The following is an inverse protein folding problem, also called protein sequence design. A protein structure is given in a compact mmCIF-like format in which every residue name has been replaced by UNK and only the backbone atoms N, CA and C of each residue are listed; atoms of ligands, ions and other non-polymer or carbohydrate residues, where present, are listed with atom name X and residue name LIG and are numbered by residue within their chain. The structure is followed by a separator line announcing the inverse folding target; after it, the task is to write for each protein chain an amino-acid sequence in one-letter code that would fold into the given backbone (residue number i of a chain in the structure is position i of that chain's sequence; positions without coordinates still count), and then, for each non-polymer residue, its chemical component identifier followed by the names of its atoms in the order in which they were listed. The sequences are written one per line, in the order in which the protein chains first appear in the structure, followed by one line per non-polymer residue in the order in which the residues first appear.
data_IF_169401421352
#
_entry.id   IF_169401421352
#
_cell.length_a   1.000
_cell.length_b   1.000
_cell.length_c   1.000
_cell.angle_alpha   90.00
_cell.angle_beta   90.00
_cell.angle_gamma   90.00
#
_symmetry.space_group_name_H-M   'P 1'
#
loop_
_entity.id
_entity.type
_entity.pdbx_description
1 polymer ?
#
# COMPACT_ATOMS: atom_id res chain seq x y z
N UNK A 1 -0.19 45.06 -10.12
CA UNK A 1 -1.96 45.10 -10.44
C UNK A 1 -2.18 46.00 -8.77
N UNK A 2 -2.86 46.81 -9.03
CA UNK A 2 -3.44 47.58 -7.67
C UNK A 2 -4.71 46.53 -6.96
N UNK A 3 -5.00 46.44 -5.90
CA UNK A 3 -5.61 45.94 -4.86
C UNK A 3 -6.89 46.06 -5.41
N UNK A 4 -7.85 47.24 -5.77
CA UNK A 4 -9.16 47.86 -6.30
C UNK A 4 -9.09 46.98 -7.47
N UNK A 5 -8.41 46.25 -8.02
CA UNK A 5 -8.70 45.45 -9.27
C UNK A 5 -8.15 44.01 -9.17
N UNK A 6 -8.53 43.49 -8.01
CA UNK A 6 -7.79 42.26 -7.74
C UNK A 6 -9.50 41.72 -6.98
N UNK A 7 -9.55 40.44 -7.33
CA UNK A 7 -10.61 39.57 -6.47
C UNK A 7 -10.07 39.10 -5.57
N UNK A 8 -10.48 39.55 -4.51
CA UNK A 8 -9.74 39.43 -3.01
C UNK A 8 -10.45 39.71 -1.93
N UNK A 9 -11.02 39.27 -1.55
CA UNK A 9 -12.33 38.91 -0.01
C UNK A 9 -11.67 38.72 1.02
N UNK A 10 -11.41 39.01 2.11
CA UNK A 10 -11.12 38.68 3.41
C UNK A 10 -12.22 37.75 4.18
N UNK A 11 -11.94 37.27 5.30
CA UNK A 11 -12.68 37.08 6.12
C UNK A 11 -12.24 37.67 7.49
N UNK A 12 -13.25 37.93 8.38
CA UNK A 12 -12.82 38.52 10.28
C UNK A 12 -12.55 37.22 10.94
N UNK A 13 -13.43 36.22 10.65
CA UNK A 13 -13.77 34.85 11.42
C UNK A 13 -13.16 33.55 11.11
N UNK A 14 -12.51 32.62 11.64
CA UNK A 14 -12.11 31.60 10.95
C UNK A 14 -13.24 30.26 10.51
N UNK A 15 -13.17 30.25 9.34
CA UNK A 15 -13.77 28.99 9.26
C UNK A 15 -14.09 28.12 10.18
N UNK A 16 -15.69 27.62 9.97
CA UNK A 16 -15.78 26.32 11.15
C UNK A 16 -15.68 24.86 10.81
N UNK A 17 -14.99 24.60 9.41
CA UNK A 17 -14.68 23.62 8.83
C UNK A 17 -13.18 24.07 8.80
N UNK A 18 -12.23 24.75 8.72
CA UNK A 18 -11.18 25.15 8.88
C UNK A 18 -10.69 24.34 10.36
N UNK A 19 -9.69 23.38 10.41
CA UNK A 19 -9.08 22.67 11.77
C UNK A 19 -7.62 23.41 11.75
N UNK A 20 -7.00 23.56 10.94
CA UNK A 20 -5.63 24.01 11.23
C UNK A 20 -5.30 25.40 10.61
N UNK A 21 -4.12 26.11 11.37
CA UNK A 21 -3.80 26.99 11.04
C UNK A 21 -3.68 27.19 9.82
N UNK A 22 -2.88 26.71 8.99
CA UNK A 22 -2.63 27.09 7.49
C UNK A 22 -3.79 27.26 6.43
N UNK A 23 -4.86 25.77 6.94
CA UNK A 23 -6.16 26.52 6.05
C UNK A 23 -6.83 27.29 6.54
N UNK A 24 -6.85 27.81 8.15
CA UNK A 24 -7.80 28.57 8.26
C UNK A 24 -7.38 30.20 7.99
N UNK A 25 -5.53 30.15 7.87
CA UNK A 25 -5.51 31.57 7.13
C UNK A 25 -5.48 31.46 5.72
N UNK A 26 -5.23 30.52 5.01
CA UNK A 26 -5.64 30.83 3.84
C UNK A 26 -6.89 30.84 2.67
N UNK A 27 -7.37 30.88 3.36
CA UNK A 27 -9.17 31.04 3.62
C UNK A 27 -9.76 31.94 3.95
N UNK A 28 -8.99 32.83 4.92
CA UNK A 28 -9.33 33.95 5.36
C UNK A 28 -8.46 34.79 4.89
N UNK A 29 -7.32 34.91 4.25
CA UNK A 29 -6.67 35.17 3.62
C UNK A 29 -7.19 35.60 1.72
N UNK A 30 -8.28 34.51 1.66
CA UNK A 30 -9.03 35.14 -0.19
C UNK A 30 -7.70 33.93 -0.89
N UNK A 31 -6.63 33.13 -0.30
CA UNK A 31 -5.70 32.34 -1.01
C UNK A 31 -6.76 31.50 -1.56
N UNK A 32 -7.34 30.76 -1.03
CA UNK A 32 -8.28 29.01 -1.31
C UNK A 32 -9.77 29.65 -1.23
N UNK A 33 -10.52 28.95 -1.88
CA UNK A 33 -12.32 28.81 -1.77
C UNK A 33 -12.71 27.53 -1.54
N UNK A 34 -13.23 26.81 -1.12
CA UNK A 34 -13.57 25.51 -0.97
C UNK A 34 -15.18 25.59 -1.80
N UNK A 35 -14.88 24.16 -3.10
CA UNK A 35 -15.86 24.36 -4.12
C UNK A 35 -16.65 22.82 -3.49
N UNK A 36 -15.89 21.68 -2.97
CA UNK A 36 -16.40 20.75 -2.30
C UNK A 36 -15.72 19.74 -1.47
N UNK A 37 -16.12 18.67 -0.99
CA UNK A 37 -14.92 17.85 0.11
C UNK A 37 -13.98 17.72 -0.46
N UNK A 38 -12.65 18.33 0.12
CA UNK A 38 -11.85 18.17 -0.58
C UNK A 38 -10.90 19.04 -1.87
N UNK A 39 -12.15 19.72 -2.62
CA UNK A 39 -11.74 20.27 -4.16
C UNK A 39 -11.80 21.62 -3.47
N UNK A 40 -10.69 22.35 -3.76
CA UNK A 40 -10.67 23.71 -3.74
C UNK A 40 -9.97 24.39 -5.22
N UNK A 41 -10.78 25.50 -4.91
CA UNK A 41 -10.67 26.65 -6.19
C UNK A 41 -9.29 27.53 -5.77
N UNK A 42 -7.95 27.90 -6.18
CA UNK A 42 -6.70 28.27 -6.10
C UNK A 42 -7.15 29.76 -6.69
N UNK A 43 -7.35 30.60 -5.49
CA UNK A 43 -7.32 32.21 -5.98
C UNK A 43 -6.83 32.54 -6.47
N UNK A 44 -6.87 34.14 -7.29
CA UNK A 44 -5.40 35.02 -7.68
C UNK A 44 -4.10 35.14 -6.93
N UNK A 45 -4.36 35.27 -5.44
CA UNK A 45 -2.89 34.93 -4.50
C UNK A 45 -2.41 33.84 -4.63
N UNK A 46 -3.26 32.69 -4.25
CA UNK A 46 -2.46 31.64 -4.31
C UNK A 46 -2.32 30.34 -5.63
N UNK A 47 -2.17 31.35 -6.62
CA UNK A 47 -2.25 30.93 -7.68
C UNK A 47 -0.49 31.60 -8.28
N UNK A 48 -0.30 32.50 -7.44
CA UNK A 48 0.90 33.42 -7.67
C UNK A 48 1.79 32.92 -6.98
N UNK A 49 1.37 31.92 -5.45
CA UNK A 49 2.42 31.40 -4.96
C UNK A 49 2.66 30.09 -5.32
N UNK A 50 1.72 29.22 -6.05
CA UNK A 50 1.93 28.47 -6.83
C UNK A 50 2.74 28.01 -7.79
N UNK A 51 2.92 29.36 -8.67
CA UNK A 51 3.54 29.82 -9.76
C UNK A 51 5.03 29.60 -9.18
N UNK A 52 5.13 30.48 -8.13
CA UNK A 52 7.19 30.69 -7.84
C UNK A 52 7.08 29.42 -7.32
N UNK A 53 6.40 28.62 -6.40
CA UNK A 53 6.90 27.30 -6.40
C UNK A 53 7.03 26.07 -7.26
N UNK A 54 6.44 26.13 -8.11
CA UNK A 54 6.65 25.40 -9.71
C UNK A 54 7.82 25.84 -9.94
N UNK A 55 8.02 27.31 -9.83
CA UNK A 55 9.46 28.04 -10.44
C UNK A 55 10.65 27.35 -9.75
N UNK A 56 10.62 27.43 -9.11
CA UNK A 56 11.33 26.69 -7.76
C UNK A 56 12.20 25.14 -8.30
N UNK A 57 10.51 24.76 -8.41
CA UNK A 57 10.84 22.92 -8.42
C UNK A 57 11.43 22.86 -10.17
N UNK A 58 11.03 24.01 -10.80
CA UNK A 58 11.02 23.81 -12.58
C UNK A 58 12.63 23.78 -12.33
N UNK A 59 13.16 24.86 -12.09
CA UNK A 59 14.78 24.98 -11.61
C UNK A 59 15.58 23.99 -11.20
N UNK A 60 15.59 23.65 -10.53
CA UNK A 60 16.05 22.13 -9.28
C UNK A 60 16.04 20.99 -10.20
N UNK A 61 14.95 20.70 -10.81
CA UNK A 61 14.94 19.68 -12.04
C UNK A 61 15.63 19.58 -13.00
N UNK A 62 15.65 20.45 -13.80
CA UNK A 62 15.91 21.22 -14.56
C UNK A 62 17.67 20.94 -14.63
N UNK A 63 17.93 21.54 -13.40
CA UNK A 63 19.43 21.40 -13.19
C UNK A 63 19.73 20.09 -13.42
N UNK A 64 19.29 19.06 -12.87
CA UNK A 64 19.55 17.61 -13.02
C UNK A 64 19.88 17.01 -14.08
N UNK A 65 19.08 17.85 -15.44
CA UNK A 65 19.07 17.44 -16.53
C UNK A 65 17.45 16.24 -16.75
N UNK A 66 16.44 16.76 -15.49
CA UNK A 66 15.29 16.28 -15.87
C UNK A 66 14.60 17.01 -16.60
N UNK A 67 13.58 16.42 -17.62
CA UNK A 67 13.01 17.40 -18.98
C UNK A 67 11.49 17.30 -18.43
N UNK A 68 10.66 18.57 -18.53
CA UNK A 68 9.15 18.82 -18.23
C UNK A 68 8.49 18.25 -19.32
N UNK A 69 7.51 16.90 -19.16
CA UNK A 69 6.45 17.24 -20.19
C UNK A 69 5.05 17.49 -19.24
N UNK A 70 4.15 16.58 -20.18
CA UNK A 70 2.55 17.06 -19.56
C UNK A 70 1.86 15.69 -19.88
N UNK A 71 1.57 14.54 -18.88
CA UNK A 71 1.10 13.59 -19.21
C UNK A 71 -0.89 13.57 -19.33
N UNK A 72 -1.69 12.88 -20.02
CA UNK A 72 -2.60 13.09 -19.58
C UNK A 72 -3.64 12.40 -18.54
N UNK A 73 -4.78 12.89 -17.53
CA UNK A 73 -5.30 12.56 -16.63
C UNK A 73 -6.09 11.48 -16.64
N UNK A 74 -6.69 11.41 -17.91
CA UNK A 74 -7.66 10.45 -18.60
C UNK A 74 -7.13 9.41 -18.44
N UNK A 75 -6.46 8.08 -17.99
CA UNK A 75 -6.06 7.12 -18.02
C UNK A 75 -6.78 5.76 -18.15
N UNK A 76 -6.47 5.19 -19.49
CA UNK A 76 -6.75 3.74 -19.84
C UNK A 76 -6.86 2.59 -18.99
N UNK A 77 -7.89 2.12 -18.18
CA UNK A 77 -7.31 0.72 -17.54
C UNK A 77 -7.35 0.05 -17.96
N UNK A 78 -7.16 -0.33 -19.20
CA UNK A 78 -5.94 -1.27 -19.38
C UNK A 78 -4.19 -1.07 -19.05
N UNK A 79 -4.07 -0.10 -19.24
CA UNK A 79 -2.48 0.23 -18.51
C UNK A 79 -2.03 -0.34 -16.75
N UNK A 80 -3.00 0.08 -16.71
CA UNK A 80 -3.31 -0.05 -15.12
C UNK A 80 -4.00 -1.86 -14.37
N UNK A 81 -4.13 -2.43 -15.27
CA UNK A 81 -4.52 -3.88 -15.54
C UNK A 81 -2.80 -4.18 -15.39
N UNK A 82 -2.07 -3.93 -16.95
CA UNK A 82 -0.89 -4.55 -17.18
C UNK A 82 0.10 -4.68 -16.09
N UNK A 83 -0.10 -3.38 -15.69
CA UNK A 83 0.88 -3.16 -13.79
C UNK A 83 0.15 -4.14 -13.12
N UNK A 84 -1.29 -4.65 -12.89
CA UNK A 84 -1.85 -5.36 -11.96
C UNK A 84 -2.48 -4.43 -10.54
N UNK A 85 -2.28 -3.19 -10.55
CA UNK A 85 -2.71 -2.03 -9.74
C UNK A 85 -4.20 -1.62 -9.59
N UNK A 86 -4.69 -1.67 -10.93
CA UNK A 86 -6.14 -1.82 -11.00
C UNK A 86 -6.69 -1.86 -10.20
N UNK A 87 -6.89 -2.98 -9.34
CA UNK A 87 -8.00 -3.51 -8.43
C UNK A 87 -7.41 -2.89 -6.90
N UNK A 88 -5.98 -2.77 -6.61
CA UNK A 88 -5.76 -2.35 -5.25
C UNK A 88 -6.08 -1.00 -5.35
N UNK A 89 -6.28 -0.15 -6.52
CA UNK A 89 -6.31 1.17 -6.02
C UNK A 89 -7.98 1.30 -6.29
N UNK A 90 -8.21 0.84 -6.63
CA UNK A 90 -9.82 0.80 -7.26
C UNK A 90 -11.12 0.24 -6.05
N UNK A 91 -10.42 -1.19 -5.77
CA UNK A 91 -10.97 -1.93 -4.55
C UNK A 91 -10.49 -1.50 -3.35
N UNK A 92 -9.24 -2.20 -2.67
CA UNK A 92 -8.48 -2.48 -2.14
C UNK A 92 -8.17 -0.99 -1.08
N UNK A 93 -7.94 -0.38 -1.54
CA UNK A 93 -7.65 1.10 -1.50
C UNK A 93 -8.82 2.14 -1.40
N UNK A 94 -9.64 2.04 -2.46
CA UNK A 94 -10.63 2.98 -2.69
C UNK A 94 -10.40 4.36 -3.32
N UNK A 95 -8.70 4.70 -3.69
CA UNK A 95 -8.43 5.83 -3.49
C UNK A 95 -8.53 5.84 -5.50
N UNK A 96 -8.55 5.57 -6.23
CA UNK A 96 -9.00 5.98 -7.90
C UNK A 96 -10.37 6.09 -8.44
N UNK A 97 -10.62 7.46 -8.76
CA UNK A 97 -11.62 7.73 -9.45
C UNK A 97 -11.64 6.76 -10.74
N UNK A 98 -12.43 5.81 -10.78
CA UNK A 98 -12.57 5.08 -12.04
C UNK A 98 -14.09 5.46 -12.24
N UNK A 99 -13.89 5.51 -13.91
CA UNK A 99 -15.38 5.99 -14.91
C UNK A 99 -15.85 5.44 -16.04
N UNK A 100 -16.99 5.44 -16.69
CA UNK A 100 -16.74 4.52 -17.86
C UNK A 100 -17.59 5.55 -18.71
N UNK A 101 -17.17 5.66 -20.39
CA UNK A 101 -17.06 6.62 -21.26
C UNK A 101 -18.27 6.09 -21.75
N UNK A 102 -19.02 7.00 -22.37
CA UNK A 102 -19.84 6.90 -23.17
C UNK A 102 -19.87 5.24 -24.11
N UNK A 103 -18.68 5.23 -24.59
CA UNK A 103 -18.41 3.79 -25.29
C UNK A 103 -18.60 2.77 -24.33
N UNK A 104 -18.27 2.70 -22.84
CA UNK A 104 -18.60 1.75 -22.38
C UNK A 104 -17.05 1.14 -21.66
N UNK A 105 -15.93 1.89 -22.36
CA UNK A 105 -14.79 1.86 -21.91
C UNK A 105 -14.62 2.62 -20.52
N UNK A 106 -13.60 1.77 -19.53
CA UNK A 106 -13.42 1.83 -18.10
C UNK A 106 -11.85 3.17 -18.03
N UNK A 107 -11.93 3.84 -17.46
CA UNK A 107 -10.83 5.21 -17.69
C UNK A 107 -11.03 5.16 -16.03
N UNK A 108 -9.66 5.91 -15.68
CA UNK A 108 -9.42 6.47 -14.38
C UNK A 108 -9.04 8.07 -14.45
N UNK A 109 -9.58 9.02 -13.31
CA UNK A 109 -8.41 9.78 -12.92
C UNK A 109 -7.60 9.58 -12.24
N UNK A 110 -6.20 9.93 -12.91
CA UNK A 110 -4.21 9.63 -12.83
C UNK A 110 -4.31 10.17 -11.21
N UNK A 111 -4.42 9.18 -10.19
CA UNK A 111 -3.78 9.85 -8.77
C UNK A 111 -2.17 9.71 -8.99
N UNK A 112 -1.88 8.89 -10.08
CA UNK A 112 -0.24 9.12 -10.76
C UNK A 112 -0.19 8.39 -11.90
N UNK A 113 1.06 8.57 -12.41
CA UNK A 113 1.88 8.21 -13.97
C UNK A 113 2.51 7.39 -13.99
N UNK A 114 2.94 6.08 -13.21
CA UNK A 114 4.09 5.20 -13.53
C UNK A 114 3.43 4.19 -14.83
N UNK A 115 2.17 3.62 -15.04
CA UNK A 115 1.78 3.58 -15.80
C UNK A 115 2.10 4.00 -16.94
N UNK A 116 1.64 5.33 -17.20
CA UNK A 116 1.11 6.17 -18.70
C UNK A 116 2.86 6.38 -19.13
N UNK A 117 3.76 6.60 -18.27
CA UNK A 117 4.98 7.11 -18.23
C UNK A 117 5.79 5.87 -18.80
N UNK A 118 5.49 4.62 -17.66
CA UNK A 118 5.90 3.15 -18.42
C UNK A 118 5.77 2.69 -20.07
N UNK A 119 4.59 3.25 -20.32
CA UNK A 119 4.23 2.84 -21.47
C UNK A 119 4.74 3.54 -22.72
N UNK A 120 4.91 5.12 -22.33
CA UNK A 120 5.94 6.32 -23.41
C UNK A 120 7.46 5.25 -23.50
N UNK A 121 7.44 5.25 -22.24
CA UNK A 121 9.54 4.61 -21.85
C UNK A 121 9.58 3.43 -23.29
N UNK A 122 8.82 2.51 -22.72
CA UNK A 122 8.43 1.03 -23.17
C UNK A 122 8.96 1.22 -25.19
N UNK A 123 7.87 2.36 -25.50
CA UNK A 123 7.57 2.34 -26.82
C UNK A 123 8.56 3.40 -27.16
N UNK A 124 9.02 4.63 -26.69
CA UNK A 124 10.36 5.03 -27.13
C UNK A 124 12.19 5.28 -26.72
N UNK A 125 12.00 4.44 -25.77
CA UNK A 125 13.53 4.09 -25.51
C UNK A 125 13.77 2.38 -25.97
N UNK A 126 14.75 2.84 -27.16
CA UNK A 126 15.20 1.39 -27.93
C UNK A 126 16.35 1.21 -27.96
N UNK A 127 17.58 1.67 -27.51
CA UNK A 127 18.36 1.61 -27.36
C UNK A 127 19.29 1.72 -25.50
N UNK A 128 20.09 1.21 -25.41
CA UNK A 128 20.67 1.73 -23.82
C UNK A 128 20.95 3.10 -23.92
N UNK A 129 22.14 3.30 -25.10
CA UNK A 129 22.49 4.53 -25.26
C UNK A 129 21.49 5.76 -25.01
N UNK A 130 19.79 5.66 -25.47
CA UNK A 130 19.29 6.54 -24.51
C UNK A 130 19.49 6.92 -23.40
N UNK A 131 19.57 5.93 -22.61
CA UNK A 131 19.85 6.08 -20.59
C UNK A 131 21.05 6.44 -20.17
N UNK A 132 20.91 7.26 -19.10
CA UNK A 132 19.53 7.61 -18.32
C UNK A 132 18.73 8.65 -18.62
N UNK A 133 17.73 8.41 -19.03
CA UNK A 133 16.13 9.31 -19.28
C UNK A 133 15.40 9.98 -17.69
N UNK A 134 15.37 11.15 -17.97
CA UNK A 134 14.65 11.41 -16.42
C UNK A 134 13.47 12.55 -16.81
N UNK A 135 12.09 11.93 -16.84
CA UNK A 135 11.15 13.36 -17.56
C UNK A 135 10.43 13.71 -16.18
N UNK A 136 9.19 14.75 -15.97
CA UNK A 136 8.84 15.13 -15.46
C UNK A 136 7.64 16.01 -15.30
N UNK A 137 6.45 15.89 -14.41
CA UNK A 137 5.59 16.84 -14.58
C UNK A 137 5.45 17.57 -13.47
N UNK A 138 4.16 18.95 -13.67
CA UNK A 138 3.80 19.50 -12.69
C UNK A 138 2.19 19.84 -12.92
N UNK A 139 1.22 18.69 -12.55
CA UNK A 139 -0.06 17.98 -12.90
C UNK A 139 -0.85 18.16 -11.60
N UNK A 140 -2.04 18.54 -11.73
CA UNK A 140 -3.26 18.21 -10.80
C UNK A 140 -3.28 16.54 -11.20
N UNK A 141 -3.22 15.81 -9.94
CA UNK A 141 -3.75 14.21 -9.29
C UNK A 141 -4.87 14.82 -8.98
N UNK A 142 -5.73 13.32 -8.68
CA UNK A 142 -6.84 12.91 -8.37
C UNK A 142 -6.92 11.75 -7.67
N UNK A 143 -7.14 11.72 -6.01
CA UNK A 143 -7.32 11.05 -5.32
C UNK A 143 -8.94 10.78 -4.78
N UNK A 144 -9.81 9.98 -4.41
CA UNK A 144 -10.71 9.57 -3.68
C UNK A 144 -10.50 9.67 -2.05
N UNK A 145 -10.16 10.21 -1.74
CA UNK A 145 -9.67 10.42 -0.10
C UNK A 145 -11.13 10.16 0.23
N UNK A 146 -10.93 8.94 1.16
CA UNK A 146 -12.30 8.44 2.06
C UNK A 146 -12.64 9.91 3.11
N UNK A 147 -11.44 10.73 3.61
CA UNK A 147 -12.29 11.54 4.70
C UNK A 147 -10.78 12.76 4.31
N UNK A 148 -11.09 13.49 3.41
CA UNK A 148 -10.34 14.75 2.99
C UNK A 148 -10.51 16.08 4.25
N UNK A 149 -9.47 15.87 4.50
CA UNK A 149 -9.02 17.00 5.69
C UNK A 149 -7.82 18.38 5.66
N UNK A 150 -7.92 19.06 6.88
CA UNK A 150 -6.81 19.84 6.96
C UNK A 150 -6.56 20.87 5.06
N UNK A 151 -7.14 21.11 4.63
CA UNK A 151 -7.15 22.17 3.37
C UNK A 151 -6.47 21.43 2.21
N UNK A 152 -5.31 21.92 1.98
CA UNK A 152 -4.24 21.64 1.16
C UNK A 152 -3.64 20.60 1.23
N UNK A 153 -3.33 19.97 2.71
CA UNK A 153 -2.43 19.20 3.16
C UNK A 153 -2.91 17.82 2.38
N UNK A 154 -4.47 17.43 2.41
CA UNK A 154 -5.45 16.33 2.05
C UNK A 154 -6.33 16.57 1.36
N UNK A 155 -6.05 16.56 0.22
CA UNK A 155 -7.88 16.54 -1.12
C UNK A 155 -7.57 15.70 -1.93
N UNK A 156 -8.56 15.84 -2.36
CA UNK A 156 -8.93 14.55 -3.32
C UNK A 156 -8.60 15.35 -4.96
N UNK A 157 -8.06 16.91 -5.20
CA UNK A 157 -7.61 16.91 -6.18
C UNK A 157 -6.85 18.14 -5.90
N UNK A 158 -5.19 17.78 -6.33
CA UNK A 158 -4.13 18.50 -5.73
C UNK A 158 -3.20 18.70 -6.81
N UNK A 159 -2.00 19.65 -6.73
CA UNK A 159 -1.16 19.63 -7.45
C UNK A 159 0.41 18.79 -6.63
N UNK A 160 0.35 18.21 -7.87
CA UNK A 160 1.89 16.80 -7.56
C UNK A 160 2.95 17.07 -8.62
N UNK A 161 4.57 17.35 -8.25
CA UNK A 161 5.52 16.93 -9.47
C UNK A 161 5.52 15.67 -9.18
N UNK A 162 5.08 14.86 -10.02
CA UNK A 162 6.21 13.58 -10.51
C UNK A 162 7.02 13.49 -11.57
N UNK A 163 8.12 12.56 -10.97
CA UNK A 163 9.38 12.55 -11.97
C UNK A 163 9.57 10.70 -11.93
N UNK A 164 9.87 10.44 -13.14
CA UNK A 164 9.95 9.51 -13.55
C UNK A 164 11.49 8.74 -14.06
N UNK A 165 12.54 8.39 -13.82
CA UNK A 165 13.73 8.12 -14.37
C UNK A 165 13.72 6.68 -15.16
N UNK A 166 14.67 6.06 -16.08
CA UNK A 166 14.55 5.24 -16.95
C UNK A 166 16.25 5.08 -16.97
N UNK A 167 16.82 3.51 -16.64
CA UNK A 167 18.06 3.16 -16.50
C UNK A 167 18.20 2.37 -17.14
N UNK A 168 19.83 1.47 -17.98
CA UNK A 168 20.20 0.40 -18.19
C UNK A 168 20.72 -0.15 -16.79
N UNK A 169 21.11 0.45 -15.81
CA UNK A 169 21.86 -0.46 -14.71
C UNK A 169 21.20 0.27 -12.95
N UNK A 170 21.57 -0.36 -12.00
CA UNK A 170 21.36 0.36 -10.59
C UNK A 170 22.20 1.31 -10.35
N UNK A 171 23.65 1.45 -10.81
CA UNK A 171 24.45 2.17 -10.54
C UNK A 171 23.54 3.83 -10.60
N UNK A 172 23.34 3.87 -12.28
CA UNK A 172 23.00 4.71 -12.77
C UNK A 172 21.43 5.18 -11.96
N UNK A 173 20.67 4.49 -11.67
CA UNK A 173 19.50 4.69 -10.52
C UNK A 173 19.91 5.26 -9.17
N UNK A 174 21.11 4.91 -9.09
CA UNK A 174 21.32 5.82 -7.98
C UNK A 174 22.18 6.25 -7.90
N UNK A 175 22.62 6.95 -8.95
CA UNK A 175 23.00 8.22 -8.91
C UNK A 175 22.13 9.28 -9.45
N UNK A 176 21.17 8.78 -10.01
CA UNK A 176 20.02 9.84 -10.07
C UNK A 176 18.94 10.28 -8.94
N UNK A 177 19.23 8.87 -8.27
CA UNK A 177 18.39 8.95 -6.62
C UNK A 177 18.95 10.14 -5.77
N UNK A 178 20.13 10.29 -6.13
CA UNK A 178 21.03 10.60 -5.01
C UNK A 178 21.09 12.59 -5.73
N UNK A 179 20.97 12.80 -7.03
CA UNK A 179 20.86 13.52 -7.61
C UNK A 179 19.50 13.89 -7.26
N UNK A 180 18.31 13.52 -6.80
CA UNK A 180 16.97 13.45 -6.57
C UNK A 180 16.69 14.52 -5.03
N UNK A 181 17.41 13.76 -4.43
CA UNK A 181 17.62 14.38 -3.15
C UNK A 181 17.98 15.56 -2.84
N UNK A 182 19.57 15.57 -3.51
CA UNK A 182 19.95 17.27 -3.41
C UNK A 182 18.76 18.13 -3.72
N UNK A 183 18.57 17.45 -4.92
CA UNK A 183 17.35 18.92 -5.83
C UNK A 183 15.64 19.31 -4.76
N UNK A 184 15.29 18.06 -4.19
CA UNK A 184 14.93 18.19 -3.09
C UNK A 184 14.86 19.05 -1.97
N UNK A 185 16.30 18.79 -1.70
CA UNK A 185 16.80 19.44 -0.51
C UNK A 185 17.27 21.25 -0.54
N UNK A 186 17.20 21.55 -1.99
CA UNK A 186 17.30 22.72 -2.49
C UNK A 186 16.18 23.56 -2.72
N UNK A 187 14.82 22.76 -3.20
CA UNK A 187 13.42 23.08 -3.43
C UNK A 187 13.29 23.66 -2.44
N UNK A 188 12.94 22.34 -1.06
CA UNK A 188 12.35 22.79 0.34
C UNK A 188 13.52 23.98 0.81
N UNK A 189 14.85 24.15 1.02
CA UNK A 189 15.27 25.06 1.26
C UNK A 189 15.17 26.63 0.92
N UNK A 190 15.22 26.58 -0.64
CA UNK A 190 14.65 27.56 -1.04
C UNK A 190 12.93 28.12 -1.20
N UNK A 191 12.10 27.23 -0.47
CA UNK A 191 10.75 27.62 -0.06
C UNK A 191 11.08 27.70 1.62
N UNK A 192 12.07 28.10 1.79
CA UNK A 192 11.90 28.47 3.32
C UNK A 192 11.73 27.58 4.49
N UNK A 193 11.70 26.38 4.49
CA UNK A 193 10.97 24.91 4.52
C UNK A 193 12.47 24.52 6.02
N UNK A 194 12.08 24.54 7.21
CA UNK A 194 12.37 23.21 8.25
C UNK A 194 12.12 21.99 7.81
N UNK A 195 12.46 20.85 6.97
CA UNK A 195 12.68 19.68 6.79
C UNK A 195 13.35 18.48 7.31
N UNK A 196 12.77 17.50 7.35
CA UNK A 196 13.50 16.27 7.49
C UNK A 196 13.66 15.20 6.44
N UNK A 197 15.04 14.67 5.67
CA UNK A 197 14.89 13.62 4.89
C UNK A 197 14.93 12.75 5.40
N UNK A 198 14.09 11.38 5.49
CA UNK A 198 13.52 10.37 6.34
C UNK A 198 13.45 8.96 5.44
N UNK A 199 13.71 7.72 6.16
CA UNK A 199 13.78 6.37 5.10
C UNK A 199 12.21 6.19 5.50
N UNK A 200 11.33 5.40 4.34
CA UNK A 200 10.18 5.17 4.40
C UNK A 200 9.91 4.18 3.89
N UNK A 201 8.30 3.88 3.98
CA UNK A 201 7.91 2.46 3.01
C UNK A 201 7.77 2.80 1.27
N UNK A 202 7.64 1.93 1.05
CA UNK A 202 7.39 2.18 -0.60
C UNK A 202 6.30 2.26 -0.59
N UNK A 203 5.58 1.47 -0.05
CA UNK A 203 3.76 1.73 -0.18
C UNK A 203 3.75 0.97 -1.41
N UNK A 204 2.32 1.08 -1.73
CA UNK A 204 1.56 0.35 -2.51
C UNK A 204 2.36 0.78 -4.42
N UNK A 205 3.32 1.96 -4.71
CA UNK A 205 3.79 2.09 -5.75
C UNK A 205 4.96 1.22 -5.80
N UNK A 206 5.43 0.58 -4.54
CA UNK A 206 6.33 -0.95 -4.63
C UNK A 206 7.52 -0.34 -5.14
N UNK A 207 8.93 -0.91 -4.73
CA UNK A 207 10.30 -0.74 -4.88
C UNK A 207 10.95 -0.83 -3.50
N UNK A 208 12.44 -0.87 -3.58
CA UNK A 208 13.56 -1.36 -2.33
C UNK A 208 14.05 0.28 -2.01
N UNK A 209 14.24 1.23 -2.32
CA UNK A 209 14.55 2.41 -1.56
C UNK A 209 13.23 3.20 -1.60
N UNK A 210 12.82 4.11 -0.68
CA UNK A 210 12.03 4.85 -0.48
C UNK A 210 12.33 6.09 0.53
N UNK A 211 12.50 7.15 0.44
CA UNK A 211 12.55 8.56 1.26
C UNK A 211 11.51 9.47 1.04
N UNK A 212 10.99 9.95 2.30
CA UNK A 212 9.86 11.26 2.53
C UNK A 212 10.87 12.54 2.73
N UNK A 213 10.46 13.34 2.20
CA UNK A 213 10.42 14.50 3.08
C UNK A 213 9.49 15.17 3.91
N UNK A 214 9.52 15.49 4.73
CA UNK A 214 9.08 16.06 6.25
C UNK A 214 9.21 17.23 6.52
N UNK A 215 8.47 18.31 6.33
CA UNK A 215 8.27 19.27 6.65
C UNK A 215 7.79 19.15 8.31
N UNK A 216 8.63 19.60 9.47
CA UNK A 216 7.71 18.98 10.74
C UNK A 216 7.16 20.42 11.33
N UNK A 217 5.74 19.67 11.77
CA UNK A 217 4.95 20.61 11.97
C UNK A 217 4.08 20.01 13.00
N UNK A 218 3.28 20.32 14.19
CA UNK A 218 2.50 20.03 15.04
C UNK A 218 1.16 19.23 14.43
N UNK A 219 1.21 19.87 13.53
CA UNK A 219 -0.49 19.31 12.77
C UNK A 219 0.32 18.43 11.64
N UNK A 220 1.45 17.71 11.10
CA UNK A 220 1.28 16.65 10.57
C UNK A 220 0.54 15.44 10.78
N UNK A 221 0.79 14.43 10.11
CA UNK A 221 -0.32 13.24 9.63
C UNK A 221 0.51 11.95 10.02
N UNK A 222 2.13 12.23 9.60
CA UNK A 222 3.38 11.38 10.24
C UNK A 222 3.63 11.84 10.90
N UNK A 223 4.37 10.32 12.16
CA UNK A 223 5.55 10.97 12.74
C UNK A 223 6.25 10.23 12.56
N UNK A 224 8.03 10.91 12.83
CA UNK A 224 9.00 10.54 12.41
C UNK A 224 9.54 10.62 13.85
N UNK A 225 10.52 9.31 13.51
CA UNK A 225 11.63 9.16 14.55
C UNK A 225 13.40 9.38 14.12
N UNK A 226 13.81 10.03 15.06
CA UNK A 226 15.05 10.47 14.39
C UNK A 226 16.08 10.37 15.90
N UNK A 227 17.23 9.87 15.22
CA UNK A 227 18.45 10.09 16.39
C UNK A 227 18.89 11.31 16.64
N UNK A 228 19.03 11.64 17.94
CA UNK A 228 19.79 12.87 18.62
C UNK A 228 21.03 13.36 17.66
N UNK A 229 21.74 12.45 17.62
CA UNK A 229 22.70 12.57 16.49
C UNK A 229 22.68 13.30 14.97
N UNK A 230 21.76 12.73 14.28
CA UNK A 230 20.67 13.23 13.53
C UNK A 230 21.12 12.31 12.14
N UNK A 231 22.04 10.74 12.60
CA UNK A 231 22.60 10.06 11.64
C UNK A 231 21.46 8.97 10.95
N UNK A 232 20.13 8.65 12.18
CA UNK A 232 19.18 7.90 11.31
C UNK A 232 17.75 8.29 11.90
N UNK A 233 16.88 8.60 10.57
CA UNK A 233 15.60 9.02 10.61
C UNK A 233 14.64 8.29 9.95
N UNK A 234 13.64 7.84 10.18
CA UNK A 234 12.87 6.95 9.51
C UNK A 234 11.29 7.45 10.21
N UNK A 235 10.13 7.41 8.65
CA UNK A 235 8.79 7.43 9.23
C UNK A 235 8.52 5.93 10.08
N UNK A 236 7.68 6.25 11.03
CA UNK A 236 7.31 4.94 12.06
C UNK A 236 6.68 3.83 11.38
N UNK A 237 6.36 3.77 10.23
CA UNK A 237 5.73 2.68 9.72
C UNK A 237 7.11 2.24 9.00
N UNK A 238 8.69 2.66 8.76
CA UNK A 238 9.87 2.07 8.77
C UNK A 238 10.76 1.93 9.46
N UNK A 239 10.20 3.15 10.69
CA UNK A 239 11.70 2.92 11.45
C UNK A 239 12.03 1.63 12.15
N UNK A 240 13.32 1.44 12.99
CA UNK A 240 13.57 -0.13 13.16
C UNK A 240 14.48 0.40 14.89
N UNK A 241 14.40 -0.54 15.92
CA UNK A 241 14.56 0.14 17.07
C UNK A 241 15.46 -1.27 17.56
N UNK A 242 16.26 -0.69 18.12
CA UNK A 242 16.76 -2.24 18.73
C UNK A 242 16.08 -2.70 19.89
N UNK A 243 16.27 -3.90 20.57
CA UNK A 243 15.60 -4.82 21.71
C UNK A 243 16.47 -4.18 22.82
N UNK A 244 15.70 -3.87 23.41
CA UNK A 244 15.85 -3.72 24.94
C UNK A 244 16.33 -5.04 25.27
N UNK A 245 17.57 -5.36 26.57
CA UNK A 245 17.68 -6.40 26.75
C UNK A 245 16.28 -7.23 28.00
N UNK A 246 16.32 -8.55 27.39
CA UNK A 246 15.61 -9.15 28.22
C UNK A 246 15.53 -9.13 29.62
N UNK A 247 14.48 -9.31 30.24
CA UNK A 247 13.81 -8.83 31.92
C UNK A 247 14.02 -11.07 32.07
N UNK A 248 14.80 -11.28 32.62
CA UNK A 248 14.28 -12.75 33.34
C UNK A 248 13.51 -12.57 33.78
N UNK A 249 12.67 -14.05 32.68
CA UNK A 249 11.58 -14.55 33.52
C UNK A 249 11.88 -15.13 34.77
N UNK A 250 10.37 -14.88 35.78
CA UNK A 250 10.45 -15.43 37.20
C UNK A 250 9.55 -16.54 37.08
N UNK A 251 9.16 -17.23 35.79
CA UNK A 251 8.63 -18.82 35.40
C UNK A 251 9.76 -19.39 35.18
N UNK A 252 9.62 -21.14 35.97
CA UNK A 252 10.70 -21.74 35.56
C UNK A 252 10.59 -23.22 35.54
N UNK A 253 8.84 -23.15 34.81
CA UNK A 253 7.75 -24.37 34.82
C UNK A 253 6.76 -24.43 33.76
N UNK A 254 6.78 -24.91 33.01
CA UNK A 254 5.48 -24.74 32.10
C UNK A 254 3.81 -25.54 32.77
N UNK A 255 3.45 -24.57 33.02
CA UNK A 255 1.81 -24.61 33.69
C UNK A 255 0.86 -24.03 33.55
N UNK A 256 -0.72 -24.72 33.03
CA UNK A 256 -1.32 -24.06 32.38
C UNK A 256 -2.28 -23.25 33.46
N UNK A 257 -2.62 -22.39 33.50
CA UNK A 257 -3.01 -21.61 34.77
C UNK A 257 -4.78 -21.11 34.53
N UNK A 258 -5.48 -20.84 35.08
CA UNK A 258 -6.84 -20.17 35.08
C UNK A 258 -6.66 -18.53 35.32
N UNK A 259 -7.03 -18.00 33.75
CA UNK A 259 -7.03 -16.89 33.72
C UNK A 259 -8.41 -15.57 34.12
N UNK A 260 -9.12 -15.68 34.34
CA UNK A 260 -10.10 -15.53 34.72
C UNK A 260 -9.87 -13.55 34.73
N UNK A 261 -11.28 -13.35 33.75
CA UNK A 261 -11.43 -11.56 33.50
C UNK A 261 -9.98 -10.89 33.45
N UNK A 262 -9.00 -11.66 32.98
CA UNK A 262 -7.37 -10.92 32.29
C UNK A 262 -7.61 -10.88 30.47
N UNK A 263 -8.82 -9.98 29.79
CA UNK A 263 -8.79 -9.72 28.79
C UNK A 263 -8.12 -8.53 27.38
N UNK A 264 -6.78 -8.55 28.58
CA UNK A 264 -5.58 -7.71 28.17
C UNK A 264 -4.21 -8.12 28.30
N UNK A 265 -3.23 -7.39 27.91
CA UNK A 265 -1.97 -7.38 28.72
C UNK A 265 -1.38 -6.85 29.99
N UNK A 266 -2.38 -5.64 30.16
CA UNK A 266 -2.20 -5.44 31.21
C UNK A 266 -2.67 -5.61 32.20
N UNK A 267 -3.57 -6.64 32.10
CA UNK A 267 -4.65 -7.40 33.41
C UNK A 267 -3.89 -8.58 33.37
N UNK A 268 -3.69 -9.29 32.58
CA UNK A 268 -2.51 -11.09 32.49
C UNK A 268 -1.24 -10.46 33.02
N UNK A 269 -0.80 -8.94 32.81
CA UNK A 269 0.31 -8.89 33.80
C UNK A 269 0.27 -8.36 35.25
N UNK A 270 -0.62 -8.24 35.90
CA UNK A 270 -1.14 -7.46 37.02
C UNK A 270 -1.21 -8.63 37.68
N UNK A 271 -2.09 -10.20 37.14
CA UNK A 271 -2.60 -11.36 37.60
C UNK A 271 -1.47 -12.32 38.10
N UNK A 272 -0.15 -12.10 36.62
CA UNK A 272 0.95 -13.09 37.09
C UNK A 272 1.59 -12.37 37.93
N UNK A 273 2.00 -11.21 38.53
CA UNK A 273 3.19 -10.66 38.76
C UNK A 273 4.06 -10.32 38.27
N UNK A 274 4.05 -10.11 36.35
CA UNK A 274 5.63 -10.66 35.56
C UNK A 274 5.11 -8.67 34.70
N UNK A 275 6.13 -8.84 34.16
CA UNK A 275 6.57 -7.98 33.28
C UNK A 275 5.92 -8.44 32.24
N UNK A 276 5.13 -7.31 31.44
CA UNK A 276 4.39 -7.50 29.70
C UNK A 276 5.73 -7.97 28.77
N UNK A 277 6.95 -7.44 29.11
CA UNK A 277 7.93 -8.33 28.26
C UNK A 277 8.34 -9.79 28.06
N UNK A 278 7.65 -10.44 29.39
CA UNK A 278 7.23 -11.89 29.42
C UNK A 278 6.24 -12.27 29.33
N UNK A 279 5.24 -11.72 28.46
CA UNK A 279 4.38 -11.94 27.59
C UNK A 279 4.33 -12.00 26.67
N UNK A 280 3.62 -13.11 25.44
CA UNK A 280 3.39 -13.15 24.25
C UNK A 280 1.71 -13.05 24.26
N UNK A 281 1.96 -11.72 23.32
CA UNK A 281 0.79 -11.50 22.34
C UNK A 281 0.38 -11.88 21.15
N UNK A 282 -0.33 -12.76 21.12
CA UNK A 282 -0.67 -13.12 19.89
C UNK A 282 -1.86 -12.63 19.09
N UNK A 283 -1.73 -11.83 18.22
CA UNK A 283 -2.82 -11.35 17.49
C UNK A 283 -2.87 -12.31 15.72
N UNK A 284 -4.33 -12.59 15.55
CA UNK A 284 -4.60 -13.15 14.43
C UNK A 284 -4.87 -12.55 13.44
N UNK A 285 -4.67 -12.03 12.21
CA UNK A 285 -5.18 -11.99 11.08
C UNK A 285 -5.46 -12.55 9.99
N UNK A 286 -6.55 -12.06 9.05
CA UNK A 286 -6.68 -12.45 8.04
C UNK A 286 -6.51 -11.88 6.85
N UNK A 287 -5.89 -12.68 5.95
CA UNK A 287 -5.07 -11.76 4.99
C UNK A 287 -6.08 -12.65 3.50
N UNK A 288 -6.40 -11.35 2.48
CA UNK A 288 -7.06 -11.82 1.21
C UNK A 288 -6.18 -11.44 0.28
N UNK A 289 -5.84 -12.33 -0.44
CA UNK A 289 -4.90 -11.99 -1.65
C UNK A 289 -5.62 -11.69 -3.01
N UNK A 290 -5.04 -11.29 -3.89
CA UNK A 290 -4.91 -10.73 -5.52
C UNK A 290 -5.83 -11.91 -6.46
N UNK A 291 -6.04 -13.18 -5.83
CA UNK A 291 -6.49 -14.24 -6.15
C UNK A 291 -7.29 -14.70 -5.93
N UNK A 292 -7.90 -14.27 -4.80
CA UNK A 292 -9.10 -14.23 -3.83
C UNK A 292 -9.13 -15.12 -2.75
N UNK A 293 -7.65 -16.00 -2.74
CA UNK A 293 -7.12 -17.01 -1.55
C UNK A 293 -7.10 -16.07 -0.15
N UNK A 294 -7.79 -16.64 0.90
CA UNK A 294 -7.89 -16.21 2.16
C UNK A 294 -6.82 -17.03 2.98
N UNK A 295 -6.13 -16.26 3.39
CA UNK A 295 -5.19 -17.03 4.39
C UNK A 295 -5.48 -16.35 5.69
N UNK A 296 -4.86 -17.16 7.04
CA UNK A 296 -5.19 -16.86 8.42
C UNK A 296 -3.70 -17.01 8.68
N UNK A 297 -3.13 -15.62 9.59
CA UNK A 297 -2.00 -14.86 10.06
C UNK A 297 -1.78 -14.76 11.73
N UNK A 298 -1.02 -15.27 12.23
CA UNK A 298 -0.84 -15.72 13.75
C UNK A 298 0.52 -14.92 14.27
N UNK A 299 0.32 -13.56 14.40
CA UNK A 299 1.31 -12.81 14.82
C UNK A 299 1.52 -12.88 16.33
N UNK A 300 2.66 -13.65 16.82
CA UNK A 300 3.79 -13.60 18.04
C UNK A 300 4.26 -12.11 18.45
N UNK A 301 3.78 -11.48 19.18
CA UNK A 301 4.94 -10.08 19.52
C UNK A 301 4.99 -10.33 21.25
N UNK A 302 5.68 -9.57 21.90
CA UNK A 302 6.10 -8.98 22.66
C UNK A 302 4.59 -7.93 23.64
N UNK A 303 4.57 -8.43 24.88
CA UNK A 303 2.99 -7.96 25.04
C UNK A 303 2.84 -6.62 25.24
N UNK A 304 4.32 -5.94 25.72
CA UNK A 304 4.78 -4.43 25.66
C UNK A 304 4.65 -4.04 24.16
N UNK A 305 4.54 -4.55 22.93
CA UNK A 305 4.50 -4.23 21.68
C UNK A 305 3.44 -4.07 20.82
N UNK A 306 3.45 -3.48 19.35
CA UNK A 306 2.28 -3.44 18.79
C UNK A 306 2.27 -3.99 17.40
N UNK A 307 1.77 -5.18 16.66
CA UNK A 307 1.51 -5.26 15.79
C UNK A 307 1.70 -3.54 14.25
N UNK A 308 3.38 -3.53 13.71
CA UNK A 308 3.12 -2.23 12.30
C UNK A 308 2.88 -3.06 11.56
N UNK A 309 1.26 -2.83 11.00
CA UNK A 309 0.35 -3.06 9.96
C UNK A 309 1.50 -3.27 8.97
N UNK A 310 1.99 -2.30 8.72
CA UNK A 310 2.64 -1.63 6.76
C UNK A 310 4.16 -2.77 6.98
N UNK A 311 4.27 -2.68 8.13
CA UNK A 311 5.96 -4.06 8.26
C UNK A 311 4.98 -5.95 8.12
N UNK A 312 3.96 -5.92 8.10
CA UNK A 312 3.18 -6.97 8.23
C UNK A 312 2.52 -6.70 6.57
N UNK A 313 2.13 -6.34 6.33
CA UNK A 313 1.77 -5.89 4.82
C UNK A 313 2.90 -6.13 4.00
N UNK A 314 3.95 -5.63 4.15
CA UNK A 314 5.41 -5.77 3.64
C UNK A 314 5.79 -7.66 3.73
N UNK A 315 5.66 -8.05 4.78
CA UNK A 315 6.56 -9.22 4.75
C UNK A 315 5.60 -10.41 3.95
N UNK A 316 4.17 -9.64 4.35
CA UNK A 316 3.13 -10.86 3.69
C UNK A 316 2.95 -10.59 2.30
N UNK A 317 3.22 -9.46 1.39
CA UNK A 317 3.36 -9.60 0.31
C UNK A 317 4.45 -10.13 -0.54
N UNK A 318 5.72 -10.07 0.16
CA UNK A 318 6.69 -10.94 -0.07
C UNK A 318 6.31 -12.65 -0.16
N UNK A 319 5.39 -13.03 0.87
CA UNK A 319 5.29 -14.23 0.78
C UNK A 319 3.83 -14.48 -0.43
N UNK A 320 3.18 -13.49 -0.89
CA UNK A 320 2.01 -13.33 -1.48
C UNK A 320 2.70 -14.69 -2.85
N UNK A 321 3.19 -15.04 -3.33
CA UNK A 321 3.71 -15.96 -4.75
C UNK A 321 3.69 -17.25 -4.32
N UNK A 322 4.23 -17.75 -2.99
CA UNK A 322 3.83 -18.47 -2.20
C UNK A 322 2.60 -19.91 -2.17
N UNK A 323 1.32 -18.36 -2.47
CA UNK A 323 0.26 -18.65 -2.39
C UNK A 323 -0.59 -18.19 -4.11
N UNK A 324 0.76 -18.31 -4.71
CA UNK A 324 -0.12 -18.19 -6.63
C UNK A 324 -0.79 -16.78 -6.40
N UNK A 325 -0.42 -15.83 -5.50
CA UNK A 325 -1.49 -14.67 -5.78
C UNK A 325 0.38 -13.46 -5.73
N UNK A 326 -0.11 -12.28 -5.85
CA UNK A 326 1.19 -11.22 -6.37
C UNK A 326 1.09 -10.42 -5.32
N UNK A 327 -0.01 -9.33 -4.48
CA UNK A 327 -0.20 -9.01 -3.66
C UNK A 327 -1.48 -9.04 -2.66
N UNK A 328 -1.50 -8.54 -1.83
CA UNK A 328 -2.80 -8.48 -0.39
C UNK A 328 -3.76 -7.06 -1.14
N UNK A 329 -4.76 -7.83 -0.83
CA UNK A 329 -6.10 -7.22 -1.14
C UNK A 329 -6.74 -5.89 0.75
N UNK A 330 -6.46 -7.27 1.32
CA UNK A 330 -7.21 -7.05 2.66
C UNK A 330 -6.05 -7.72 3.71
N UNK A 331 -5.87 -7.07 4.94
CA UNK A 331 -5.13 -7.42 6.10
C UNK A 331 -6.32 -6.84 7.20
N UNK A 332 -7.11 -7.72 7.82
CA UNK A 332 -7.61 -7.37 9.06
C UNK A 332 -7.34 -8.36 9.95
N UNK A 333 -7.91 -7.73 11.26
CA UNK A 333 -8.29 -8.83 12.60
C UNK A 333 -9.78 -9.03 11.97
N UNK A 334 -9.58 -10.74 12.36
CA UNK A 334 -11.44 -10.54 11.80
C UNK A 334 -12.04 -10.95 12.80
N UNK A 335 -13.37 -10.20 12.75
CA UNK A 335 -14.45 -9.79 13.44
C UNK A 335 -15.37 -11.20 13.90
N UNK A 336 -16.04 -11.26 14.45
CA UNK A 336 -16.93 -12.63 15.03
C UNK A 336 -17.57 -13.21 13.13
N UNK A 337 -18.18 -11.96 12.66
CA UNK A 337 -18.68 -12.42 11.43
C UNK A 337 -17.47 -12.95 10.61
N UNK A 338 -16.64 -12.41 10.33
CA UNK A 338 -15.27 -12.99 9.05
C UNK A 338 -14.94 -14.32 10.09
N UNK A 339 -15.08 -14.70 11.43
CA UNK A 339 -14.71 -15.71 12.27
C UNK A 339 -15.86 -16.84 11.99
N UNK A 340 -17.29 -16.49 11.70
CA UNK A 340 -17.99 -17.72 11.66
C UNK A 340 -17.87 -18.03 10.17
N UNK A 341 -17.40 -17.80 9.39
CA UNK A 341 -17.20 -17.86 7.60
C UNK A 341 -16.21 -19.37 7.85
N UNK A 342 -14.95 -19.31 8.73
CA UNK A 342 -14.00 -19.95 8.74
C UNK A 342 -13.64 -20.87 9.72
N UNK A 343 -14.68 -20.35 10.85
CA UNK A 343 -13.92 -20.79 12.22
C UNK A 343 -15.06 -22.19 12.59
N UNK A 344 -14.84 -23.51 12.70
CA UNK A 344 -15.14 -24.58 12.98
C UNK A 344 -16.00 -24.77 13.85
N UNK A 345 -15.03 -23.84 15.33
CA UNK A 345 -15.29 -23.96 16.64
C UNK A 345 -15.08 -22.66 17.23
N UNK A 346 -15.26 -22.34 18.49
CA UNK A 346 -14.96 -20.72 19.51
C UNK A 346 -13.39 -20.87 19.13
N UNK A 347 -12.66 -19.26 18.51
CA UNK A 347 -11.57 -19.72 19.18
C UNK A 347 -11.22 -19.69 20.61
N UNK A 348 -10.38 -19.94 21.48
CA UNK A 348 -9.39 -20.39 22.73
C UNK A 348 -8.80 -18.90 22.95
N UNK A 349 -9.39 -18.03 22.97
CA UNK A 349 -9.34 -16.36 23.21
C UNK A 349 -8.46 -16.20 24.47
N UNK A 350 -7.44 -15.75 24.51
CA UNK A 350 -6.39 -15.82 25.65
C UNK A 350 -5.49 -16.94 25.97
N UNK A 351 -5.78 -18.12 25.00
CA UNK A 351 -5.07 -19.44 25.26
C UNK A 351 -4.63 -19.60 23.57
N UNK A 352 -4.37 -18.72 22.89
CA UNK A 352 -4.33 -19.10 21.65
C UNK A 352 -2.85 -19.20 21.64
N UNK A 353 -2.06 -20.27 21.63
CA UNK A 353 -0.93 -21.39 21.50
C UNK A 353 -0.30 -20.40 19.69
N UNK A 354 1.20 -20.42 19.30
CA UNK A 354 1.54 -20.33 18.24
C UNK A 354 1.41 -22.19 17.02
N UNK A 355 0.60 -22.87 17.66
CA UNK A 355 0.43 -24.28 17.55
C UNK A 355 -1.48 -24.75 17.51
N UNK A 356 -2.25 -23.75 17.18
CA UNK A 356 -3.48 -23.62 16.90
C UNK A 356 -3.57 -24.73 16.44
N UNK A 357 -4.73 -25.68 16.45
CA UNK A 357 -4.55 -26.87 15.69
C UNK A 357 -5.73 -26.71 14.19
N UNK A 358 -5.48 -27.26 13.02
CA UNK A 358 -6.24 -26.77 11.94
C UNK A 358 -7.72 -27.48 12.14
N UNK A 359 -7.75 -28.21 13.01
CA UNK A 359 -9.30 -28.38 13.61
C UNK A 359 -10.41 -27.49 13.99
N UNK A 360 -9.85 -25.77 14.00
CA UNK A 360 -10.22 -24.52 14.28
C UNK A 360 -10.98 -24.32 12.93
N UNK A 361 -10.04 -24.36 11.88
CA UNK A 361 -10.42 -23.86 10.60
C UNK A 361 -10.96 -24.99 9.57
N UNK A 362 -12.11 -24.10 8.86
CA UNK A 362 -12.89 -24.57 7.93
C UNK A 362 -11.69 -25.74 6.74
N UNK A 363 -11.76 -26.59 6.65
CA UNK A 363 -10.60 -26.98 5.15
C UNK A 363 -11.27 -26.46 4.21
N UNK A 364 -9.72 -25.75 2.96
CA UNK A 364 -10.47 -25.09 1.97
C UNK A 364 -11.33 -26.50 0.84
N UNK A 365 -12.32 -25.86 0.19
CA UNK A 365 -12.85 -26.39 -0.53
C UNK A 365 -11.92 -26.43 -2.04
N UNK A 366 -11.75 -27.82 -2.02
CA UNK A 366 -10.97 -27.69 -3.46
C UNK A 366 -11.69 -27.01 -4.58
N UNK A 367 -10.80 -27.07 -5.66
CA UNK A 367 -11.10 -26.33 -7.03
C UNK A 367 -12.19 -26.91 -7.26
N UNK A 368 -13.70 -26.39 -8.12
CA UNK A 368 -14.44 -27.33 -8.97
C UNK A 368 -13.35 -27.94 -10.18
N UNK A 369 -13.29 -29.17 -10.07
CA UNK A 369 -12.44 -30.17 -11.47
C UNK A 369 -13.17 -30.11 -12.37
N UNK A 370 -13.20 -29.08 -13.47
CA UNK A 370 -14.28 -29.51 -14.69
C UNK A 370 -14.47 -30.78 -14.64
N UNK A 371 -15.82 -31.08 -14.85
CA UNK A 371 -15.88 -32.73 -15.11
C UNK A 371 -15.73 -32.83 -16.72
N UNK A 372 -15.16 -33.43 -17.20
CA UNK A 372 -15.28 -33.43 -18.66
C UNK A 372 -16.27 -34.04 -19.12
N UNK A 373 -16.79 -33.93 -20.02
CA UNK A 373 -18.16 -34.32 -20.63
C UNK A 373 -17.51 -35.94 -21.62
N UNK A 374 -17.52 -36.70 -20.77
CA UNK A 374 -17.31 -38.02 -21.46
C UNK A 374 -18.89 -38.73 -21.25
N UNK A 375 -19.28 -38.54 -23.22
CA UNK A 375 -20.30 -39.41 -23.39
C UNK A 375 -20.40 -40.71 -23.49
N UNK A 376 -21.25 -41.17 -22.70
CA UNK A 376 -22.09 -42.67 -22.80
C UNK A 376 -22.26 -43.05 -24.25
N UNK A 377 -21.40 -44.38 -24.04
CA UNK A 377 -21.11 -45.45 -24.85
C UNK A 377 -21.04 -46.70 -24.26
N UNK A 378 -22.58 -47.81 -24.14
CA UNK A 378 -21.74 -48.92 -23.33
C UNK A 378 -21.15 -50.02 -25.05
N UNK A 379 -20.51 -50.69 -24.45
CA UNK A 379 -19.89 -51.78 -25.62
C UNK A 379 -20.95 -53.10 -25.18
N UNK A 380 -21.25 -53.79 -26.10
CA UNK A 380 -22.13 -54.93 -26.34
C UNK A 380 -21.39 -56.12 -25.22
N UNK A 381 -22.33 -56.76 -24.44
CA UNK A 381 -22.32 -58.00 -23.95
C UNK A 381 -22.27 -58.98 -25.07
N UNK A 382 -21.00 -59.92 -25.13
CA UNK A 382 -21.38 -61.08 -25.91
C UNK A 382 -21.21 -62.24 -24.45
N UNK A 383 -22.24 -62.86 -24.87
CA UNK A 383 -22.91 -63.91 -24.48
C UNK A 383 -21.91 -65.43 -24.95
N UNK A 384 -21.29 -66.28 -25.12
CA UNK A 384 -20.93 -67.43 -25.41
C UNK A 384 -20.09 -68.64 -25.54
N UNK A 385 -20.53 -69.42 -24.63
CA UNK A 385 -20.02 -70.81 -24.18
C UNK A 385 -18.52 -71.86 -24.06
N UNK A 386 -18.53 -71.57 -22.69
CA UNK A 386 -18.07 -73.07 -22.00
C UNK A 386 -18.34 -74.01 -23.19
N UNK A 387 -17.42 -75.28 -23.55
CA UNK A 387 -17.29 -76.44 -23.62
C UNK A 387 -15.87 -77.07 -24.38
N UNK A 388 -15.09 -78.11 -23.70
CA UNK A 388 -14.42 -78.86 -24.05
C UNK A 388 -12.77 -78.55 -25.11
N UNK A 389 -11.96 -79.27 -24.09
CA UNK A 389 -11.29 -80.05 -24.46
C UNK A 389 -9.80 -80.21 -25.54
N UNK A 390 -8.63 -79.47 -24.42
CA UNK A 390 -7.40 -80.62 -25.17
C UNK A 390 -6.88 -80.24 -26.69
N UNK A 391 -5.39 -80.18 -26.48
CA UNK A 391 -4.24 -79.68 -27.43
C UNK A 391 -3.95 -80.88 -28.34
N UNK A 392 -2.73 -80.75 -29.42
CA UNK A 392 -1.74 -80.06 -29.37
C UNK A 392 -1.65 -79.68 -30.84
N UNK A 393 -0.43 -78.60 -31.61
CA UNK A 393 0.42 -78.65 -32.41
C UNK A 393 0.18 -78.09 -33.72
N UNK A 394 1.08 -77.43 -34.61
CA UNK A 394 2.53 -76.83 -34.25
C UNK A 394 2.51 -76.21 -36.06
N UNK A 395 3.76 -75.64 -36.63
CA UNK A 395 4.51 -75.26 -37.60
C UNK A 395 3.00 -73.33 -38.10
N UNK A 396 4.39 -72.70 -38.43
CA UNK A 396 5.31 -72.30 -39.29
C UNK A 396 5.49 -71.32 -40.18
N UNK A 397 5.94 -70.74 -39.92
CA UNK A 397 6.08 -69.16 -41.29
C UNK A 397 4.63 -68.75 -41.59
N UNK A 398 5.26 -67.19 -42.29
CA UNK A 398 6.26 -66.47 -42.34
C UNK A 398 6.38 -65.25 -42.20
#
# INVERSE_FOLDING_TARGET
MRLSQMLFVTLREDPKEAEIPSHKLLVRAGYIRRIGSGIYAYLPLMWRVLQKVSQIVREEMNATGAQECLLPQVQPAELWRESGRWDTYTKAEGIMFSLTDRRKRELALGPTHEEVITTIAKDMIRSHQQLPIHLYQIQTKFRDEIRPRFGLMRGREFIMKDGYSFHSDEESLKKTYRDMDQAYRNMLSRCGLQYRAVEADSGAIGGSGSQEFMVLAEAGEDEVLYTEDGKYAANTEKAVSLPVDAEPSSFTEYKKLETPNTTTIATLAKFLNCSPTQIVKNVLYQVVYDNGTTVLVLISIRGDQEVNEVKLQNELTKLAPEFGAKTILSLTVPDQEAQEKWATKPLPLGYISPGLEDSYITPPTPPLTKVGNESTTPPPTNTGNENTTSPPTNTGNE
#
